data_IF_847459263566
#
_entry.id   IF_847459263566
#
_cell.length_a   1.000
_cell.length_b   1.000
_cell.length_c   1.000
_cell.angle_alpha   90.00
_cell.angle_beta   90.00
_cell.angle_gamma   90.00
#
_symmetry.space_group_name_H-M   'P 1'
#
loop_
_entity.id
_entity.type
_entity.pdbx_description
1 polymer ?
#
# COMPACT_ATOMS: atom_id res chain seq x y z
N UNK A 1 -15.71 -4.14 -29.16
CA UNK A 1 -15.53 -3.27 -27.48
C UNK A 1 -15.16 -4.14 -26.77
N UNK A 2 -13.72 -3.28 -25.65
CA UNK A 2 -13.09 -3.70 -24.75
C UNK A 2 -14.12 -3.01 -23.67
N UNK A 3 -14.43 -4.84 -23.07
CA UNK A 3 -14.84 -4.83 -21.87
C UNK A 3 -13.87 -3.94 -20.47
N UNK A 4 -14.40 -2.93 -19.93
CA UNK A 4 -13.88 -2.43 -18.60
C UNK A 4 -13.72 -3.98 -17.45
N UNK A 5 -12.10 -4.08 -17.25
CA UNK A 5 -11.69 -5.16 -16.07
C UNK A 5 -11.92 -4.60 -14.96
N UNK A 6 -12.73 -5.30 -14.06
CA UNK A 6 -11.96 -5.17 -12.92
C UNK A 6 -11.21 -6.00 -12.13
N UNK A 7 -10.77 -5.59 -11.30
CA UNK A 7 -9.74 -6.74 -10.23
C UNK A 7 -9.97 -6.25 -9.05
N UNK A 8 -10.62 -7.39 -8.22
CA UNK A 8 -10.32 -7.90 -7.14
C UNK A 8 -9.17 -7.58 -6.11
N UNK A 9 -9.12 -7.17 -4.46
CA UNK A 9 -7.67 -7.27 -3.97
C UNK A 9 -6.97 -8.41 -4.08
N UNK A 10 -7.95 -9.76 -4.37
CA UNK A 10 -6.97 -11.15 -4.45
C UNK A 10 -5.88 -10.89 -5.50
N UNK A 11 -7.02 -10.72 -6.51
CA UNK A 11 -6.19 -10.31 -8.34
C UNK A 11 -4.96 -9.44 -7.53
N UNK A 12 -4.99 -7.98 -7.51
CA UNK A 12 -4.11 -7.29 -7.17
C UNK A 12 -3.03 -7.73 -6.50
N UNK A 13 -2.97 -8.59 -5.22
CA UNK A 13 -2.12 -9.44 -4.58
C UNK A 13 -1.40 -9.97 -5.48
N UNK A 14 -1.55 -10.76 -6.35
CA UNK A 14 -1.19 -11.91 -7.47
C UNK A 14 -0.18 -11.15 -8.15
N UNK A 15 -0.59 -10.19 -8.66
CA UNK A 15 0.04 -9.18 -9.66
C UNK A 15 1.20 -8.24 -8.90
N UNK A 16 1.00 -7.74 -8.00
CA UNK A 16 1.61 -6.79 -7.43
C UNK A 16 2.95 -7.31 -6.23
N UNK A 17 3.64 -8.33 -6.48
CA UNK A 17 4.85 -8.84 -5.60
C UNK A 17 5.92 -7.87 -5.61
N UNK A 18 6.07 -7.85 -4.13
CA UNK A 18 6.53 -6.65 -3.74
C UNK A 18 8.04 -6.14 -4.46
N UNK A 19 8.64 -7.29 -4.82
CA UNK A 19 10.01 -6.72 -5.82
C UNK A 19 10.29 -5.71 -6.58
N UNK A 20 8.62 -6.69 -7.48
CA UNK A 20 8.39 -5.66 -9.16
C UNK A 20 7.97 -4.55 -8.81
N UNK A 21 7.26 -4.72 -7.80
CA UNK A 21 6.06 -3.59 -7.28
C UNK A 21 7.77 -2.19 -6.68
N UNK A 22 8.36 -2.65 -5.87
CA UNK A 22 9.33 -1.48 -5.51
C UNK A 22 10.23 -1.26 -7.04
N UNK A 23 10.45 -2.06 -7.83
CA UNK A 23 11.58 -1.86 -9.02
C UNK A 23 10.23 -0.88 -9.82
N UNK A 24 8.94 -1.12 -10.20
CA UNK A 24 7.86 0.01 -10.81
C UNK A 24 7.92 0.94 -10.39
N UNK A 25 7.99 1.37 -9.01
CA UNK A 25 7.84 2.39 -8.16
C UNK A 25 9.34 3.42 -8.44
N UNK A 26 10.75 2.47 -8.42
CA UNK A 26 11.51 3.32 -8.69
C UNK A 26 11.68 4.12 -10.10
N UNK A 27 10.99 3.41 -11.13
CA UNK A 27 11.20 3.27 -11.81
C UNK A 27 10.28 4.71 -12.54
N UNK A 28 8.99 4.71 -11.82
CA UNK A 28 8.15 5.37 -11.96
C UNK A 28 7.99 6.96 -11.29
N UNK A 29 8.70 6.47 -9.98
CA UNK A 29 8.97 8.15 -9.36
C UNK A 29 10.35 9.09 -9.73
N UNK A 30 10.90 8.24 -11.08
CA UNK A 30 11.99 8.67 -11.40
C UNK A 30 11.66 9.92 -12.50
N UNK A 31 10.72 9.56 -13.21
CA UNK A 31 9.90 10.41 -14.33
C UNK A 31 8.83 11.24 -14.07
N UNK A 32 9.20 12.65 -14.38
CA UNK A 32 7.89 13.27 -14.25
C UNK A 32 6.39 13.45 -14.62
N UNK A 33 5.72 13.57 -13.66
CA UNK A 33 3.74 13.16 -13.27
C UNK A 33 3.44 14.47 -12.77
N UNK A 34 2.34 14.72 -13.20
CA UNK A 34 1.47 15.52 -12.61
C UNK A 34 0.75 14.73 -11.06
N UNK A 35 0.28 15.28 -9.96
CA UNK A 35 0.10 14.94 -9.00
C UNK A 35 -0.84 15.75 -7.82
N UNK A 36 -1.97 16.39 -8.40
CA UNK A 36 -2.56 17.57 -7.81
C UNK A 36 -2.61 16.98 -6.07
N UNK A 37 -3.05 17.83 -5.68
CA UNK A 37 -3.28 18.07 -4.15
C UNK A 37 -4.78 17.11 -3.88
N UNK A 38 -4.86 16.14 -3.40
CA UNK A 38 -6.06 15.30 -2.55
C UNK A 38 -7.03 16.27 -2.57
N UNK A 39 -8.53 16.24 -3.28
CA UNK A 39 -9.75 16.56 -2.60
C UNK A 39 -9.53 16.06 -1.39
N UNK A 40 -10.71 16.84 -0.57
CA UNK A 40 -10.80 15.94 0.32
C UNK A 40 -12.48 16.48 0.94
N UNK A 41 -13.40 15.75 1.03
CA UNK A 41 -14.99 16.39 0.96
C UNK A 41 -15.57 15.45 2.11
N UNK A 42 -15.49 16.56 3.55
CA UNK A 42 -16.32 16.27 4.67
C UNK A 42 -17.95 15.50 4.29
N UNK A 43 -18.08 14.10 4.94
CA UNK A 43 -19.34 13.81 4.99
C UNK A 43 -19.86 13.47 6.36
N UNK A 44 -21.03 13.42 6.63
CA UNK A 44 -21.66 13.11 7.80
C UNK A 44 -20.73 11.75 8.92
N UNK A 45 -21.34 12.16 10.15
CA UNK A 45 -20.61 11.14 11.09
C UNK A 45 -18.85 10.81 11.26
N UNK A 46 -18.51 12.44 10.91
CA UNK A 46 -16.87 12.54 10.52
C UNK A 46 -16.41 11.68 9.63
N UNK A 47 -16.83 11.18 8.48
CA UNK A 47 -16.48 10.69 7.48
C UNK A 47 -16.04 11.41 6.65
N UNK A 48 -15.34 10.79 5.33
CA UNK A 48 -14.44 11.67 4.15
C UNK A 48 -14.59 10.82 3.12
N UNK A 49 -14.79 11.30 2.16
CA UNK A 49 -14.17 11.00 0.60
C UNK A 49 -13.11 11.95 0.13
N UNK A 50 -12.09 11.19 -0.40
CA UNK A 50 -11.03 11.98 -1.18
C UNK A 50 -10.39 11.17 -2.35
N UNK A 51 -10.38 12.63 -3.38
CA UNK A 51 -10.16 12.52 -4.61
C UNK A 51 -8.63 12.37 -4.96
N UNK A 52 -7.97 11.29 -5.43
CA UNK A 52 -6.88 11.33 -5.43
C UNK A 52 -6.04 11.13 -7.46
N UNK A 53 -6.31 12.14 -7.91
CA UNK A 53 -5.76 12.11 -9.61
C UNK A 53 -4.57 11.97 -9.54
N UNK A 54 -3.81 11.43 -10.30
CA UNK A 54 -2.03 11.46 -10.81
C UNK A 54 -2.43 11.20 -12.78
N UNK A 55 -1.28 11.72 -13.08
CA UNK A 55 -1.17 11.64 -14.51
C UNK A 55 -0.11 11.42 -14.70
N UNK A 56 0.53 10.79 -15.93
CA UNK A 56 1.78 10.74 -16.83
C UNK A 56 1.93 11.13 -18.05
N UNK A 57 2.25 11.82 -18.80
CA UNK A 57 1.93 11.85 -20.50
C UNK A 57 2.68 10.63 -20.76
N UNK A 58 1.77 10.35 -21.74
CA UNK A 58 2.13 8.85 -22.68
C UNK A 58 2.22 7.86 -21.50
N UNK A 59 1.69 7.48 -20.58
CA UNK A 59 1.29 6.23 -19.61
C UNK A 59 0.33 6.58 -19.41
N UNK A 60 -0.03 7.41 -18.67
CA UNK A 60 -1.67 6.79 -18.10
C UNK A 60 -2.33 7.78 -17.54
N UNK A 61 -3.50 7.61 -17.10
CA UNK A 61 -4.30 8.43 -16.07
C UNK A 61 -4.90 7.96 -14.55
N UNK A 62 -4.17 7.67 -13.53
CA UNK A 62 -5.00 7.33 -12.08
C UNK A 62 -6.04 8.22 -11.67
N UNK A 63 -6.72 7.63 -11.09
CA UNK A 63 -7.80 7.71 -10.33
C UNK A 63 -8.14 7.44 -8.76
N UNK A 64 -7.66 7.27 -8.14
CA UNK A 64 -7.57 6.86 -6.70
C UNK A 64 -8.86 7.48 -5.62
N UNK A 65 -10.07 7.00 -5.35
CA UNK A 65 -11.53 7.22 -4.54
C UNK A 65 -11.21 6.51 -3.19
N UNK A 66 -10.74 7.19 -2.04
CA UNK A 66 -10.63 6.86 -0.67
C UNK A 66 -11.86 6.89 0.37
N UNK A 67 -13.05 6.13 0.48
CA UNK A 67 -13.74 6.78 1.82
C UNK A 67 -13.28 6.15 3.18
N UNK A 68 -13.13 7.10 3.94
CA UNK A 68 -12.85 7.04 5.58
C UNK A 68 -14.00 7.24 6.44
N UNK A 69 -14.50 5.84 7.34
CA UNK A 69 -15.33 6.16 8.29
C UNK A 69 -15.05 5.74 9.54
N UNK A 70 -14.33 6.65 10.34
CA UNK A 70 -13.90 6.37 11.93
C UNK A 70 -14.66 5.36 12.62
N UNK A 71 -15.87 5.33 12.51
CA UNK A 71 -16.67 4.70 13.30
C UNK A 71 -16.85 3.37 12.89
N UNK A 72 -16.68 2.60 12.01
CA UNK A 72 -16.37 1.39 11.31
C UNK A 72 -16.16 0.18 11.88
N UNK A 73 -15.10 0.48 12.53
CA UNK A 73 -14.27 -0.28 13.57
C UNK A 73 -15.38 -0.54 14.91
N UNK A 74 -16.28 -0.01 15.07
CA UNK A 74 -17.18 -0.82 16.13
C UNK A 74 -18.23 -1.53 15.77
N UNK A 75 -17.94 -1.51 14.36
CA UNK A 75 -18.99 -2.54 13.96
C UNK A 75 -17.96 -3.91 12.67
N UNK A 76 -17.07 -3.85 13.18
CA UNK A 76 -15.53 -4.73 12.62
C UNK A 76 -15.43 -4.48 11.27
N UNK A 77 -16.02 -3.54 10.44
CA UNK A 77 -15.95 -2.69 9.51
C UNK A 77 -14.57 -1.95 9.28
N UNK A 78 -13.84 -2.05 7.81
CA UNK A 78 -12.83 -1.36 7.82
C UNK A 78 -13.12 0.10 7.61
N UNK A 79 -12.55 0.53 8.42
CA UNK A 79 -12.12 2.11 8.67
C UNK A 79 -12.26 3.06 7.09
N UNK A 80 -11.19 1.97 5.96
CA UNK A 80 -11.30 2.43 4.71
C UNK A 80 -11.53 1.69 3.83
N UNK A 81 -11.85 2.27 2.75
CA UNK A 81 -12.36 1.47 1.65
C UNK A 81 -11.54 2.36 0.85
N UNK A 82 -11.11 1.88 -0.72
CA UNK A 82 -10.82 2.64 -1.59
C UNK A 82 -10.98 1.65 -2.94
N UNK A 83 -11.27 2.44 -4.21
CA UNK A 83 -11.04 2.26 -5.50
C UNK A 83 -9.91 2.81 -5.68
N UNK A 84 -9.37 2.35 -7.66
CA UNK A 84 -8.68 2.48 -8.20
C UNK A 84 -9.06 2.94 -9.70
N UNK A 85 -9.45 4.05 -10.41
CA UNK A 85 -9.78 3.71 -11.77
C UNK A 85 -8.24 4.35 -12.47
N UNK A 86 -7.85 3.46 -14.16
CA UNK A 86 -7.12 3.87 -14.53
C UNK A 86 -7.73 3.58 -16.22
N UNK A 87 -7.22 4.79 -16.76
CA UNK A 87 -7.55 5.12 -18.04
C UNK A 87 -6.34 5.30 -18.94
N UNK A 88 -6.46 5.19 -19.96
CA UNK A 88 -5.13 5.23 -21.18
C UNK A 88 -4.77 6.30 -21.32
N UNK A 89 -3.78 6.93 -21.31
CA UNK A 89 -3.05 8.75 -20.95
C UNK A 89 -2.95 8.86 -22.59
N UNK A 90 -3.79 8.26 -23.57
CA UNK A 90 -3.82 8.82 -25.16
C UNK A 90 -4.99 9.66 -25.79
N UNK A 91 -6.14 8.43 -25.50
CA UNK A 91 -7.55 8.52 -26.37
C UNK A 91 -8.47 8.50 -24.41
N UNK A 92 -7.85 8.83 -23.13
CA UNK A 92 -8.83 8.28 -22.29
C UNK A 92 -9.59 7.43 -22.02
N UNK A 93 -9.42 6.39 -22.82
CA UNK A 93 -10.83 5.09 -22.33
C UNK A 93 -10.03 4.61 -21.14
N UNK A 94 -11.34 3.99 -20.43
CA UNK A 94 -11.01 3.38 -18.86
C UNK A 94 -10.26 2.05 -19.39
N UNK A 95 -9.28 1.80 -18.70
CA UNK A 95 -8.98 0.14 -18.79
C UNK A 95 -8.86 -0.72 -17.72
N UNK A 96 -8.85 -0.29 -16.65
CA UNK A 96 -9.26 -0.89 -15.35
C UNK A 96 -10.27 -0.43 -14.45
N UNK A 97 -10.53 -1.09 -13.49
CA UNK A 97 -11.17 -0.22 -11.96
C UNK A 97 -10.42 -1.86 -11.22
N UNK A 98 -9.54 -1.50 -9.92
CA UNK A 98 -8.72 -2.19 -9.03
C UNK A 98 -9.82 -1.92 -7.58
N UNK A 99 -10.44 -2.88 -6.71
CA UNK A 99 -10.16 -2.51 -5.39
C UNK A 99 -8.76 -2.20 -5.07
N UNK A 100 -8.50 -1.19 -4.24
CA UNK A 100 -7.75 -0.28 -4.07
C UNK A 100 -7.06 -0.71 -2.33
N UNK A 101 -7.52 -1.22 -1.51
CA UNK A 101 -6.73 -1.38 -0.65
C UNK A 101 -5.57 -2.27 -0.36
N UNK A 102 -5.87 -3.23 -1.23
CA UNK A 102 -4.36 -4.34 -1.15
C UNK A 102 -3.16 -3.29 -1.93
N UNK A 103 -3.77 -2.68 -3.29
CA UNK A 103 -2.67 -1.88 -4.11
C UNK A 103 -2.22 -0.68 -2.83
N UNK A 104 -2.89 0.24 -2.24
CA UNK A 104 -2.66 0.73 -0.89
C UNK A 104 -2.07 0.37 -0.12
N UNK A 105 -1.89 -0.63 0.56
CA UNK A 105 -1.20 -1.08 1.34
C UNK A 105 0.31 -1.49 0.61
N UNK A 106 0.29 -2.25 -0.32
CA UNK A 106 1.45 -2.74 -0.96
C UNK A 106 2.08 -1.61 -1.32
N UNK A 107 1.74 -0.10 -2.10
CA UNK A 107 2.60 0.66 -2.76
C UNK A 107 3.08 1.56 -1.77
N UNK A 108 2.50 1.51 -0.35
CA UNK A 108 2.51 2.13 1.11
C UNK A 108 4.19 1.68 1.19
N UNK A 109 3.73 0.29 1.27
CA UNK A 109 5.15 -0.47 2.08
C UNK A 109 6.26 -0.51 1.03
N UNK A 110 6.01 -0.53 -0.24
CA UNK A 110 7.23 -0.64 -1.25
C UNK A 110 7.86 0.38 -1.54
N UNK A 111 6.95 1.78 -0.84
CA UNK A 111 8.06 3.27 -1.31
C UNK A 111 8.84 3.32 0.14
N UNK A 112 7.89 2.72 1.47
CA UNK A 112 9.21 2.92 2.63
C UNK A 112 10.20 2.15 2.15
N UNK A 113 9.92 0.33 1.56
CA UNK A 113 11.42 0.12 1.07
C UNK A 113 12.00 0.32 0.25
N UNK A 114 11.78 1.45 -0.40
CA UNK A 114 12.66 1.85 -1.89
C UNK A 114 13.46 3.06 -1.26
N UNK A 115 12.42 3.70 0.02
CA UNK A 115 13.40 4.96 0.57
C UNK A 115 14.19 4.57 1.59
N UNK A 116 14.10 3.20 2.42
CA UNK A 116 14.81 2.70 3.45
C UNK A 116 15.93 1.78 2.52
N UNK A 117 15.99 1.50 1.14
CA UNK A 117 16.71 1.05 0.09
C UNK A 117 18.54 2.11 -0.13
N UNK A 118 17.77 3.35 -0.30
CA UNK A 118 18.73 4.60 -0.61
C UNK A 118 19.17 5.02 0.63
N UNK A 119 18.30 5.26 1.94
CA UNK A 119 18.48 5.89 3.06
C UNK A 119 19.63 5.18 4.12
N UNK A 120 18.96 3.58 4.26
CA UNK A 120 19.31 3.06 5.35
C UNK A 120 20.80 2.80 5.19
N UNK A 121 21.48 2.50 6.31
CA UNK A 121 22.91 1.83 6.37
C UNK A 121 22.46 0.46 5.20
N UNK A 122 24.23 0.46 4.69
CA UNK A 122 23.99 -1.53 4.06
C UNK A 122 24.14 -2.22 5.38
N UNK A 123 24.45 -2.32 5.84
CA UNK A 123 25.21 -3.22 7.31
C UNK A 123 23.77 -3.08 8.33
N UNK A 124 22.61 -2.48 8.21
CA UNK A 124 21.53 -2.50 8.95
C UNK A 124 20.43 -4.04 8.63
N UNK A 125 20.87 -4.88 10.12
CA UNK A 125 20.20 -6.29 10.17
C UNK A 125 18.92 -6.09 10.97
N UNK A 126 18.54 -5.06 11.58
CA UNK A 126 17.70 -4.64 13.04
C UNK A 126 16.33 -4.03 12.13
N UNK A 127 15.18 -4.36 12.27
CA UNK A 127 13.97 -3.86 11.48
C UNK A 127 13.20 -3.45 12.49
N UNK A 128 12.59 -2.27 13.27
CA UNK A 128 11.74 -2.20 14.17
C UNK A 128 10.59 -2.00 13.31
N UNK A 129 9.17 -2.16 13.49
CA UNK A 129 8.03 -1.71 13.09
C UNK A 129 7.06 -1.61 14.44
N UNK A 130 6.62 0.02 14.39
CA UNK A 130 5.73 0.47 15.26
C UNK A 130 4.46 0.60 14.71
N UNK A 131 3.55 0.14 15.33
CA UNK A 131 2.36 -0.55 14.94
C UNK A 131 1.84 -2.16 14.61
N UNK A 132 0.65 -2.23 14.95
CA UNK A 132 0.46 -3.89 14.73
C UNK A 132 -1.25 -4.00 14.21
N UNK A 133 -1.26 -2.90 12.98
CA UNK A 133 -2.65 -2.44 11.98
C UNK A 133 -1.96 -3.64 10.98
N UNK A 134 -3.39 -3.30 9.91
CA UNK A 134 -2.95 -4.12 8.91
C UNK A 134 -1.53 -3.52 7.93
N UNK A 135 -1.05 -2.40 7.97
CA UNK A 135 0.11 -1.95 6.81
C UNK A 135 1.48 -2.88 7.72
N UNK A 136 1.28 -2.95 8.71
CA UNK A 136 2.63 -3.28 9.61
C UNK A 136 3.20 -4.73 8.90
N UNK A 137 2.14 -5.84 8.46
CA UNK A 137 2.59 -7.17 7.60
C UNK A 137 3.71 -6.87 6.15
N UNK A 138 2.30 -6.14 6.05
CA UNK A 138 3.07 -5.24 4.32
C UNK A 138 4.26 -4.38 4.60
N UNK A 139 4.44 -3.67 5.57
CA UNK A 139 6.31 -3.46 6.14
C UNK A 139 7.23 -4.23 5.66
N UNK A 140 6.93 -5.52 6.71
CA UNK A 140 7.75 -6.24 7.25
C UNK A 140 8.22 -6.92 6.06
N UNK A 141 7.53 -7.59 5.22
CA UNK A 141 7.80 -8.15 3.49
C UNK A 141 8.39 -7.00 2.64
N UNK A 142 8.07 -5.80 2.16
CA UNK A 142 8.46 -4.97 2.04
C UNK A 142 9.95 -5.22 2.23
N UNK A 143 10.35 -4.59 3.30
CA UNK A 143 11.57 -3.91 3.55
C UNK A 143 12.67 -5.78 3.92
N UNK A 144 11.97 -6.23 3.68
CA UNK A 144 12.89 -7.97 3.71
C UNK A 144 13.09 -8.23 2.08
N UNK A 145 12.60 -7.45 1.26
CA UNK A 145 13.07 -6.91 -0.18
C UNK A 145 13.99 -6.19 -0.13
N UNK A 146 14.84 -5.48 0.16
CA UNK A 146 15.83 -4.26 -0.14
C UNK A 146 16.71 -4.60 1.09
N UNK A 147 16.92 -5.19 1.98
CA UNK A 147 17.94 -5.49 3.48
C UNK A 147 17.74 -7.00 3.95
N UNK A 148 18.90 -8.03 4.30
CA UNK A 148 18.66 -9.25 4.80
C UNK A 148 18.68 -8.80 6.74
N UNK A 149 17.23 -8.73 6.91
CA UNK A 149 16.98 -8.57 8.46
C UNK A 149 16.89 -9.96 9.22
N UNK A 150 18.13 -9.35 10.30
CA UNK A 150 18.01 -10.69 11.27
C UNK A 150 17.05 -10.87 12.68
N UNK A 151 16.58 -9.56 12.60
CA UNK A 151 15.89 -9.60 13.56
C UNK A 151 14.55 -8.07 13.22
N UNK A 152 13.50 -8.56 13.33
CA UNK A 152 12.28 -7.66 13.18
C UNK A 152 11.16 -7.81 14.07
N UNK A 153 11.35 -6.81 14.68
CA UNK A 153 10.69 -6.32 16.29
C UNK A 153 9.44 -5.50 15.63
N UNK A 154 8.35 -6.10 16.29
CA UNK A 154 6.75 -5.80 16.22
C UNK A 154 6.44 -4.88 17.57
N UNK A 155 6.39 -3.71 17.60
CA UNK A 155 5.84 -2.90 18.59
C UNK A 155 4.54 -2.33 18.80
N UNK A 156 3.31 -2.61 19.75
CA UNK A 156 2.20 -1.82 19.76
C UNK A 156 1.88 -1.74 21.13
N UNK A 157 0.60 -0.82 21.29
CA UNK A 157 0.43 -0.23 22.68
C UNK A 157 -0.74 -1.70 23.14
N UNK A 158 -1.04 -2.68 21.69
CA UNK A 158 -1.54 -4.01 22.38
C UNK A 158 -0.52 -4.90 21.90
N UNK A 159 0.30 -5.57 23.16
CA UNK A 159 1.01 -6.71 23.20
C UNK A 159 0.55 -8.05 22.45
N UNK A 160 -0.89 -8.31 22.93
CA UNK A 160 -1.49 -9.55 22.14
C UNK A 160 -1.54 -9.86 20.67
N UNK A 161 -2.05 -8.30 20.32
CA UNK A 161 -1.59 -8.02 18.64
C UNK A 161 -0.79 -8.18 17.86
N UNK A 162 0.37 -7.57 18.59
CA UNK A 162 1.67 -7.26 18.19
C UNK A 162 2.50 -8.77 17.98
N UNK A 163 2.45 -9.95 19.40
CA UNK A 163 2.66 -11.18 19.44
C UNK A 163 2.10 -11.65 18.12
N UNK A 164 0.63 -11.69 18.30
CA UNK A 164 -0.18 -12.76 16.95
C UNK A 164 0.74 -11.93 15.79
N UNK A 165 0.78 -10.79 15.25
CA UNK A 165 1.50 -10.87 14.03
C UNK A 165 2.71 -11.30 14.13
N UNK A 166 3.76 -11.00 14.78
CA UNK A 166 5.17 -11.58 15.56
C UNK A 166 4.65 -13.10 14.35
N UNK A 167 4.16 -13.65 15.13
CA UNK A 167 3.58 -15.39 15.40
C UNK A 167 3.67 -15.22 14.25
N UNK A 168 2.14 -14.95 13.29
CA UNK A 168 2.25 -15.28 11.22
C UNK A 168 3.42 -14.95 10.70
N UNK A 169 4.23 -13.95 10.92
CA UNK A 169 5.35 -13.41 10.45
C UNK A 169 6.03 -14.72 10.44
N UNK A 170 6.35 -14.86 11.44
CA UNK A 170 7.78 -16.00 11.67
C UNK A 170 6.84 -17.69 10.60
N UNK A 171 5.76 -17.55 10.50
CA UNK A 171 4.87 -19.09 9.97
C UNK A 171 5.29 -18.62 7.98
N UNK A 172 5.49 -17.45 8.08
CA UNK A 172 5.97 -16.76 6.71
C UNK A 172 7.27 -16.93 6.63
N UNK A 173 8.62 -17.21 7.48
CA UNK A 173 9.87 -17.56 7.77
C UNK A 173 10.68 -15.76 8.08
N UNK A 174 9.78 -15.22 8.07
CA UNK A 174 10.46 -13.83 8.96
C UNK A 174 10.69 -13.83 10.49
N UNK A 175 11.97 -13.49 10.37
CA UNK A 175 12.81 -13.68 11.84
C UNK A 175 11.90 -12.24 12.96
N UNK A 176 11.03 -12.41 13.08
CA UNK A 176 9.67 -11.82 13.66
C UNK A 176 9.46 -11.74 15.47
N UNK A 177 9.81 -11.08 16.25
CA UNK A 177 9.13 -11.03 17.36
C UNK A 177 8.36 -9.72 17.85
N UNK A 178 7.78 -10.00 18.71
CA UNK A 178 7.22 -9.02 19.88
C UNK A 178 7.61 -8.44 20.71
#
# INVERSE_FOLDING_TARGET
MHSLRFFSNAEVAERLAYPQLIEALRIGLAKPCSAPLRNCHALPAQASLLQMPVWQAGAGIGVKLVTVFPGNGARGLPAVAAVFALFDGEDGRPLALLEASELTARRTACSSALAADYLARDDARRLLVVGCGTLAAHMVRAHACVRDYRHIDIWGRDPAKAAALAARLREEGYPARA
#
